data_IF_275316703116
#
_entry.id   IF_275316703116
#
_cell.length_a   1.000
_cell.length_b   1.000
_cell.length_c   1.000
_cell.angle_alpha   90.00
_cell.angle_beta   90.00
_cell.angle_gamma   90.00
#
_symmetry.space_group_name_H-M   'P 1'
#
loop_
_entity.id
_entity.type
_entity.pdbx_description
1 polymer ?
#
# COMPACT_ATOMS: atom_id res chain seq x y z
N UNK A 1 -19.05 -15.57 -10.84
CA UNK A 1 -17.97 -14.32 -10.02
C UNK A 1 -16.98 -15.64 -10.00
N UNK A 2 -15.73 -14.67 -10.13
CA UNK A 2 -14.50 -15.43 -9.96
C UNK A 2 -14.41 -15.33 -8.06
N UNK A 3 -13.87 -16.51 -7.40
CA UNK A 3 -13.79 -16.42 -6.49
C UNK A 3 -12.13 -15.82 -6.25
N UNK A 4 -12.17 -14.82 -5.20
CA UNK A 4 -10.81 -13.99 -5.27
C UNK A 4 -10.39 -15.04 -4.39
N UNK A 5 -9.33 -15.64 -4.48
CA UNK A 5 -8.14 -16.35 -3.80
C UNK A 5 -7.87 -15.40 -2.54
N UNK A 6 -8.35 -15.54 -1.61
CA UNK A 6 -8.04 -15.27 -0.25
C UNK A 6 -6.04 -15.73 -0.11
N UNK A 7 -5.31 -14.57 -0.06
CA UNK A 7 -4.22 -15.52 0.50
C UNK A 7 -3.81 -15.40 1.64
N UNK A 8 -3.99 -14.53 2.37
CA UNK A 8 -3.69 -14.82 3.97
C UNK A 8 -5.36 -13.82 4.47
N UNK A 9 -5.76 -13.77 5.88
CA UNK A 9 -6.08 -13.37 6.77
C UNK A 9 -5.94 -13.33 7.93
N UNK A 10 -6.10 -12.56 9.12
CA UNK A 10 -6.09 -12.78 10.38
C UNK A 10 -7.20 -11.74 10.90
N UNK A 11 -7.45 -11.30 12.38
CA UNK A 11 -8.36 -10.35 13.13
C UNK A 11 -8.11 -9.02 12.17
N UNK A 12 -7.22 -8.53 11.86
CA UNK A 12 -6.86 -7.39 11.35
C UNK A 12 -7.07 -6.64 9.98
N UNK A 13 -6.33 -7.98 9.39
CA UNK A 13 -6.44 -7.60 7.78
C UNK A 13 -6.89 -9.11 6.98
N UNK A 14 -7.05 -8.66 5.46
CA UNK A 14 -7.24 -9.60 4.55
C UNK A 14 -5.95 -9.62 3.02
N UNK A 15 -5.61 -10.06 2.60
CA UNK A 15 -4.69 -10.16 1.82
C UNK A 15 -5.26 -11.01 0.04
N UNK A 16 -5.57 -10.36 -0.88
CA UNK A 16 -5.63 -10.98 -1.91
C UNK A 16 -5.07 -10.60 -2.95
N UNK A 17 -5.32 -10.97 -4.26
CA UNK A 17 -4.53 -10.30 -5.67
C UNK A 17 -5.31 -9.68 -6.03
N UNK A 18 -4.80 -8.40 -6.61
CA UNK A 18 -5.12 -7.24 -7.07
C UNK A 18 -5.57 -7.77 -8.82
N UNK A 19 -6.85 -7.06 -8.83
CA UNK A 19 -7.25 -7.72 -10.57
C UNK A 19 -6.40 -6.60 -11.34
N UNK A 20 -5.68 -5.83 -10.95
CA UNK A 20 -5.15 -4.67 -11.82
C UNK A 20 -3.85 -5.13 -12.72
N UNK A 21 -2.90 -6.87 -11.86
CA UNK A 21 -1.99 -7.12 -11.87
C UNK A 21 -0.70 -6.35 -12.98
N UNK A 22 -0.58 -5.47 -12.17
CA UNK A 22 0.36 -4.33 -12.47
C UNK A 22 1.64 -4.52 -12.51
N UNK A 23 2.48 -5.74 -11.57
CA UNK A 23 3.17 -6.59 -11.41
C UNK A 23 3.42 -7.99 -11.56
N UNK A 24 4.55 -8.74 -11.50
CA UNK A 24 4.37 -10.35 -11.56
C UNK A 24 3.73 -11.16 -10.30
N UNK A 25 3.81 -10.07 -9.34
CA UNK A 25 2.70 -10.45 -8.33
C UNK A 25 2.61 -8.90 -7.41
N UNK A 26 0.69 -9.06 -7.16
CA UNK A 26 0.46 -7.03 -7.31
C UNK A 26 -0.95 -8.07 -6.06
N UNK A 27 -0.48 -7.91 -4.57
CA UNK A 27 -1.80 -8.30 -3.65
C UNK A 27 -1.73 -6.71 -2.93
N UNK A 28 -3.27 -6.60 -2.59
CA UNK A 28 -3.51 -5.90 -1.47
C UNK A 28 -3.77 -6.21 -0.60
N UNK A 29 -3.50 -5.77 0.75
CA UNK A 29 -3.85 -5.63 2.17
C UNK A 29 -4.71 -4.93 2.39
N UNK A 30 -5.85 -4.75 2.69
CA UNK A 30 -7.21 -4.51 3.66
C UNK A 30 -7.53 -4.74 4.90
N UNK A 31 -7.58 -3.58 5.33
CA UNK A 31 -8.12 -3.70 6.96
C UNK A 31 -9.67 -4.49 6.85
N UNK A 32 -10.05 -4.90 7.82
CA UNK A 32 -11.58 -5.70 8.06
C UNK A 32 -12.64 -4.53 8.57
N UNK A 33 -11.79 -3.29 9.11
CA UNK A 33 -12.45 -2.55 10.01
C UNK A 33 -12.53 -1.29 8.55
N UNK A 34 -13.26 -0.62 8.67
CA UNK A 34 -13.64 0.37 7.06
C UNK A 34 -12.77 1.55 7.88
N UNK A 35 -11.48 1.57 7.05
CA UNK A 35 -10.57 2.98 7.27
C UNK A 35 -10.71 3.77 5.87
N UNK A 36 -10.93 4.66 5.99
CA UNK A 36 -11.47 5.55 4.19
C UNK A 36 -10.33 5.71 3.74
N UNK A 37 -9.57 6.37 4.52
CA UNK A 37 -7.81 6.74 3.81
C UNK A 37 -6.50 6.87 4.72
N UNK A 38 -5.52 6.37 3.93
CA UNK A 38 -4.26 6.68 4.92
C UNK A 38 -4.19 7.58 5.76
N UNK A 39 -4.77 8.44 5.56
CA UNK A 39 -4.76 10.06 6.43
C UNK A 39 -5.87 10.17 7.26
N UNK A 40 -6.55 8.97 7.71
CA UNK A 40 -7.52 8.57 8.87
C UNK A 40 -7.12 8.53 10.60
N UNK A 41 -7.22 8.87 11.40
CA UNK A 41 -6.81 8.92 12.74
C UNK A 41 -6.38 7.72 12.95
N UNK A 42 -5.26 7.00 13.76
CA UNK A 42 -4.72 5.89 13.92
C UNK A 42 -4.78 4.98 12.70
N UNK A 43 -4.54 5.34 11.24
CA UNK A 43 -4.24 4.36 10.08
C UNK A 43 -2.81 3.76 10.25
N UNK A 44 -1.94 5.10 10.92
CA UNK A 44 -0.44 4.04 10.84
C UNK A 44 -0.55 3.36 11.98
N UNK A 45 -1.10 2.92 12.94
CA UNK A 45 -0.69 1.88 13.95
C UNK A 45 -1.02 0.46 12.90
N UNK A 46 -1.87 0.67 12.15
CA UNK A 46 -2.56 -0.64 11.50
C UNK A 46 -1.34 -1.17 10.37
N UNK A 47 -0.71 -0.36 9.95
CA UNK A 47 0.49 0.03 8.50
C UNK A 47 1.77 -0.85 8.80
N UNK A 48 2.07 -0.55 10.18
CA UNK A 48 3.09 -1.27 11.26
C UNK A 48 2.50 -2.83 10.38
N UNK A 49 1.55 -2.93 11.32
CA UNK A 49 1.05 -4.58 10.90
C UNK A 49 0.79 -5.39 9.76
N UNK A 50 0.48 -4.56 8.49
CA UNK A 50 0.11 -4.85 6.82
C UNK A 50 2.01 -5.04 6.09
N UNK A 51 3.02 -4.04 6.69
CA UNK A 51 3.71 -3.77 6.07
C UNK A 51 4.72 -5.79 7.04
N UNK A 52 4.48 -5.90 8.19
CA UNK A 52 4.86 -7.21 8.29
C UNK A 52 4.42 -8.35 7.78
N UNK A 53 2.78 -8.91 7.73
CA UNK A 53 2.42 -9.73 6.45
C UNK A 53 2.65 -9.27 5.18
N UNK A 54 2.88 -8.57 4.65
CA UNK A 54 3.22 -8.01 3.84
C UNK A 54 4.99 -8.58 2.93
N UNK A 55 5.86 -8.25 3.72
CA UNK A 55 6.96 -8.70 3.69
C UNK A 55 7.29 -10.17 4.40
N UNK A 56 6.42 -10.78 5.01
CA UNK A 56 6.17 -12.42 5.16
C UNK A 56 6.05 -12.99 4.14
N UNK A 57 4.99 -12.51 3.57
CA UNK A 57 4.38 -13.02 1.89
C UNK A 57 4.97 -13.00 1.19
N UNK A 58 5.79 -11.80 0.65
CA UNK A 58 6.00 -10.73 -0.40
C UNK A 58 7.36 -9.86 -0.20
N UNK A 59 8.81 -10.93 0.21
CA UNK A 59 9.28 -10.17 0.79
C UNK A 59 10.21 -9.70 -0.34
N UNK A 60 11.09 -8.31 -0.14
CA UNK A 60 11.46 -7.03 -1.19
C UNK A 60 10.28 -6.56 -2.15
N UNK A 61 9.41 -6.65 -1.90
CA UNK A 61 8.28 -5.88 -2.61
C UNK A 61 8.29 -4.11 -2.40
N UNK A 62 7.59 -3.91 -3.68
CA UNK A 62 6.82 -2.25 -3.41
C UNK A 62 6.10 -2.11 -2.21
N UNK A 63 6.11 -1.26 -1.12
CA UNK A 63 5.08 -1.03 -0.93
C UNK A 63 4.55 -0.16 -0.75
N UNK A 64 3.39 0.35 -1.32
CA UNK A 64 2.43 1.61 -1.41
C UNK A 64 1.29 2.16 -1.04
N UNK A 65 0.80 3.31 -1.09
CA UNK A 65 -0.76 3.67 -0.84
C UNK A 65 -0.66 4.77 -1.53
N UNK A 66 -2.03 4.97 -2.22
CA UNK A 66 -2.26 6.06 -3.20
C UNK A 66 -2.54 6.77 -2.17
N UNK A 67 -2.93 8.81 -2.33
CA UNK A 67 -3.21 9.26 -1.40
C UNK A 67 -5.10 10.29 -2.48
N UNK A 68 -5.54 10.29 -1.67
CA UNK A 68 -7.05 11.01 -2.11
C UNK A 68 -5.99 12.37 -2.52
N UNK A 69 -6.92 13.35 -3.50
CA UNK A 69 -8.00 12.59 -4.48
C UNK A 69 -7.68 11.25 -5.93
N UNK A 70 -6.61 10.92 -5.14
CA UNK A 70 -6.07 9.73 -6.81
C UNK A 70 -6.22 8.28 -6.12
N UNK A 71 -6.91 8.22 -5.04
CA UNK A 71 -7.54 6.80 -4.56
C UNK A 71 -8.43 6.55 -4.97
N UNK A 72 -8.51 5.01 -5.87
CA UNK A 72 -9.23 4.30 -6.36
C UNK A 72 -10.55 3.85 -5.79
N UNK A 73 -10.78 3.84 -4.53
CA UNK A 73 -11.61 3.59 -3.80
C UNK A 73 -11.36 4.01 -2.15
N UNK A 74 -12.50 4.23 -1.69
CA UNK A 74 -12.99 4.56 -0.65
C UNK A 74 -12.58 4.40 0.94
N UNK A 75 -11.60 3.33 0.49
CA UNK A 75 -11.70 1.90 2.03
C UNK A 75 -9.72 1.82 1.73
N UNK A 76 -9.20 1.96 2.80
CA UNK A 76 -7.47 1.76 3.27
C UNK A 76 -7.39 0.45 2.64
N UNK A 77 -6.11 0.49 0.97
CA UNK A 77 -5.54 -1.28 0.95
C UNK A 77 -4.12 -0.48 0.74
N UNK A 78 -3.44 -1.37 0.87
CA UNK A 78 -1.74 -1.25 0.64
C UNK A 78 -1.34 -1.97 -0.47
N UNK A 79 -0.95 -1.72 -1.63
CA UNK A 79 -0.69 -2.41 -2.66
C UNK A 79 0.41 -3.14 -2.41
N UNK A 80 1.10 -4.39 -2.41
CA UNK A 80 2.19 -4.76 -2.04
C UNK A 80 2.36 -5.68 -3.64
N UNK A 81 3.52 -4.69 -4.51
CA UNK A 81 3.99 -5.21 -5.86
C UNK A 81 5.74 -5.86 -5.59
N UNK A 82 5.47 -7.27 -6.31
CA UNK A 82 6.63 -7.92 -6.61
C UNK A 82 7.23 -7.48 -7.54
N UNK A 83 8.38 -7.05 -8.55
CA UNK A 83 8.59 -7.13 -10.08
C UNK A 83 9.18 -8.60 -10.65
N UNK A 84 8.89 -8.10 -11.71
CA UNK A 84 9.11 -6.97 -12.32
C UNK A 84 7.55 -6.43 -12.64
N UNK A 85 7.45 -5.02 -12.87
CA UNK A 85 6.61 -4.44 -13.58
C UNK A 85 6.29 -4.87 -14.87
N UNK A 86 4.80 -4.71 -15.13
CA UNK A 86 3.99 -5.01 -16.36
C UNK A 86 4.60 -4.28 -17.39
N UNK A 87 4.49 -2.91 -16.77
CA UNK A 87 4.87 -1.53 -17.83
C UNK A 87 5.81 -0.81 -17.20
N UNK A 88 6.78 0.17 -17.80
CA UNK A 88 7.18 1.32 -17.23
C UNK A 88 6.12 2.54 -16.39
N UNK A 89 4.84 2.52 -17.27
CA UNK A 89 3.73 3.33 -16.83
C UNK A 89 3.59 2.75 -15.61
N UNK A 90 3.16 1.65 -15.15
CA UNK A 90 3.09 1.20 -14.02
C UNK A 90 3.74 1.19 -12.64
N UNK A 91 5.32 0.81 -12.98
CA UNK A 91 6.44 0.99 -12.37
C UNK A 91 6.07 2.41 -11.82
N UNK A 92 5.95 3.17 -12.65
CA UNK A 92 6.12 5.07 -12.52
C UNK A 92 4.89 4.94 -11.70
N UNK A 93 3.87 4.84 -11.55
CA UNK A 93 2.16 4.74 -10.72
C UNK A 93 2.34 4.23 -8.89
N UNK A 94 3.09 3.26 -8.75
CA UNK A 94 3.06 2.48 -7.74
C UNK A 94 4.41 2.81 -7.37
N UNK A 95 5.98 3.41 -8.00
CA UNK A 95 7.19 3.35 -7.47
C UNK A 95 6.90 4.90 -6.28
N UNK A 96 7.06 4.58 -4.89
CA UNK A 96 7.20 5.85 -4.30
C UNK A 96 8.65 6.44 -4.89
N UNK A 97 8.23 7.62 -4.68
CA UNK A 97 9.00 8.95 -4.88
C UNK A 97 9.54 9.87 -4.00
N UNK A 98 10.26 10.81 -3.76
CA UNK A 98 10.10 11.98 -2.75
C UNK A 98 9.45 13.44 -3.88
N UNK A 99 9.24 13.31 -5.19
CA UNK A 99 8.81 14.56 -5.73
C UNK A 99 7.33 13.66 -5.92
N UNK A 100 6.74 12.56 -5.64
CA UNK A 100 5.21 12.16 -6.02
C UNK A 100 4.55 12.27 -4.34
N UNK A 101 3.76 13.24 -4.41
CA UNK A 101 2.77 13.67 -3.01
C UNK A 101 1.60 12.31 -3.88
N UNK A 102 1.43 11.68 -4.63
CA UNK A 102 -0.14 10.87 -4.84
C UNK A 102 0.16 9.34 -4.37
N UNK A 103 1.65 8.97 -4.27
CA UNK A 103 1.85 7.37 -3.98
C UNK A 103 3.45 7.83 -3.09
N UNK A 104 2.82 7.06 -2.02
CA UNK A 104 3.66 6.95 -0.79
C UNK A 104 4.13 5.60 0.17
N UNK A 105 5.53 5.72 0.22
CA UNK A 105 5.43 4.36 0.65
C UNK A 105 5.31 3.94 2.13
N UNK A 106 4.49 2.72 2.32
CA UNK A 106 4.34 2.80 3.35
C UNK A 106 5.13 2.73 4.51
N UNK A 107 6.26 2.22 4.30
CA UNK A 107 7.13 2.33 5.77
C UNK A 107 8.03 4.06 6.23
N UNK A 108 7.33 4.69 5.31
CA UNK A 108 7.94 6.07 6.01
C UNK A 108 6.83 6.62 6.91
N UNK A 109 5.43 5.66 7.18
CA UNK A 109 4.34 6.49 8.01
C UNK A 109 4.51 5.39 9.58
N UNK A 110 5.51 4.44 9.09
CA UNK A 110 6.17 3.70 11.02
C UNK A 110 7.24 4.41 11.22
N UNK A 111 8.10 5.32 10.31
CA UNK A 111 9.42 5.88 11.10
C UNK A 111 8.81 6.57 12.11
N UNK A 112 10.05 6.77 13.13
CA UNK A 112 9.46 8.11 14.68
C UNK A 112 9.86 8.90 13.68
N UNK A 113 9.00 10.00 13.99
CA UNK A 113 9.03 11.62 13.63
C UNK A 113 10.11 12.40 13.03
N UNK A 114 11.48 11.27 13.28
CA UNK A 114 12.76 12.38 13.09
C UNK A 114 13.11 11.66 11.49
N UNK A 115 12.97 12.95 10.38
CA UNK A 115 13.44 12.19 9.96
C UNK A 115 12.35 12.32 7.93
N UNK A 116 10.79 12.73 8.38
CA UNK A 116 10.41 13.41 7.25
C UNK A 116 11.16 14.58 6.61
N UNK A 117 11.67 15.02 5.43
CA UNK A 117 12.25 16.10 4.79
C UNK A 117 10.83 17.14 4.86
N UNK A 118 10.58 17.71 5.73
CA UNK A 118 9.62 18.68 5.77
C UNK A 118 9.20 19.54 4.21
N UNK A 119 8.42 18.91 3.33
CA UNK A 119 8.07 19.27 1.96
C UNK A 119 7.58 21.31 2.60
N UNK A 120 8.51 22.03 2.44
CA UNK A 120 8.24 23.39 2.85
C UNK A 120 6.80 23.51 2.13
N UNK A 121 5.75 24.00 2.63
CA UNK A 121 4.71 24.95 2.36
C UNK A 121 5.34 26.10 0.74
N UNK A 122 4.34 25.48 -0.17
CA UNK A 122 4.44 26.35 -1.54
C UNK A 122 2.48 26.10 -1.53
#
# INVERSE_FOLDING_TARGET
>A
GTTKELRYQDEFCAVFDSKAHDAATHLLVVPKVHVPTINSPGAAKMVAHFISVADALAPGSTLCFHRPPFNTVGHLHMHVLVPPFRSSFKRFKHEPSCRKFWTLDARLLTLPEVELPIASKL
#
